data_IF_534329620070
#
_entry.id   IF_534329620070
#
_cell.length_a   1.000
_cell.length_b   1.000
_cell.length_c   1.000
_cell.angle_alpha   90.00
_cell.angle_beta   90.00
_cell.angle_gamma   90.00
#
_symmetry.space_group_name_H-M   'P 1'
#
loop_
_entity.id
_entity.type
_entity.pdbx_description
1 polymer ?
#
# COMPACT_ATOMS: atom_id res chain seq x y z
N UNK A 1 -28.72 1.65 -39.57
CA UNK A 1 -30.08 2.00 -39.22
C UNK A 1 -30.20 0.02 -39.56
N UNK A 2 -30.60 -0.41 -38.46
CA UNK A 2 -30.74 -0.50 -37.03
C UNK A 2 -29.99 -2.04 -36.20
N UNK A 3 -28.38 -2.21 -35.53
CA UNK A 3 -28.76 -2.25 -33.94
C UNK A 3 -30.19 -2.93 -33.55
N UNK A 4 -30.17 -4.33 -32.81
CA UNK A 4 -31.47 -4.56 -32.23
C UNK A 4 -31.17 -6.10 -31.96
N UNK A 5 -30.59 -6.85 -32.91
CA UNK A 5 -30.97 -8.48 -32.62
C UNK A 5 -30.04 -9.39 -32.58
N UNK A 6 -28.95 -8.75 -32.02
CA UNK A 6 -28.08 -9.61 -31.06
C UNK A 6 -28.06 -9.22 -29.58
N UNK A 7 -28.82 -8.38 -29.26
CA UNK A 7 -29.36 -8.34 -27.87
C UNK A 7 -29.66 -9.93 -27.30
N UNK A 8 -29.86 -10.94 -27.79
CA UNK A 8 -30.33 -12.40 -27.32
C UNK A 8 -29.52 -13.52 -27.24
N UNK A 9 -28.47 -13.71 -27.48
CA UNK A 9 -27.62 -14.95 -27.28
C UNK A 9 -26.44 -15.20 -26.21
N UNK A 10 -26.09 -14.47 -25.77
CA UNK A 10 -24.76 -14.52 -24.71
C UNK A 10 -25.18 -13.78 -23.33
N UNK A 11 -26.53 -14.57 -22.91
CA UNK A 11 -26.65 -14.78 -21.14
C UNK A 11 -26.43 -16.06 -20.99
N UNK A 12 -25.48 -16.67 -21.70
CA UNK A 12 -24.49 -18.00 -21.11
C UNK A 12 -23.02 -17.35 -21.09
N UNK A 13 -22.68 -17.31 -19.85
CA UNK A 13 -21.54 -17.58 -19.36
C UNK A 13 -21.34 -16.73 -17.84
N UNK A 14 -22.35 -16.26 -17.23
CA UNK A 14 -22.28 -16.06 -15.83
C UNK A 14 -21.78 -17.39 -15.54
N UNK A 15 -20.71 -17.93 -15.55
CA UNK A 15 -20.58 -18.99 -14.55
C UNK A 15 -18.73 -19.22 -14.42
N UNK A 16 -18.30 -18.68 -15.15
CA UNK A 16 -16.28 -18.56 -14.79
C UNK A 16 -16.12 -17.39 -14.60
N UNK A 17 -16.16 -16.99 -13.79
CA UNK A 17 -15.71 -15.21 -13.66
C UNK A 17 -14.04 -14.99 -13.50
N UNK A 18 -13.42 -15.69 -14.54
CA UNK A 18 -12.53 -15.62 -15.18
C UNK A 18 -12.24 -14.13 -15.80
N UNK A 19 -11.79 -13.30 -15.51
CA UNK A 19 -11.69 -12.40 -16.51
C UNK A 19 -10.35 -12.57 -17.63
N UNK A 20 -10.84 -12.72 -18.92
CA UNK A 20 -9.81 -12.69 -19.64
C UNK A 20 -9.02 -11.71 -19.71
N UNK A 21 -7.77 -11.80 -18.92
CA UNK A 21 -7.25 -10.40 -18.79
C UNK A 21 -5.90 -11.40 -19.36
N UNK A 22 -5.67 -9.94 -20.68
CA UNK A 22 -4.59 -10.00 -21.50
C UNK A 22 -3.65 -9.33 -20.43
N UNK A 23 -2.15 -9.60 -20.19
CA UNK A 23 -1.38 -9.51 -19.31
C UNK A 23 -0.46 -8.44 -19.80
N UNK A 24 -0.93 -7.11 -19.58
CA UNK A 24 -0.20 -5.96 -19.35
C UNK A 24 -0.68 -4.88 -18.67
N UNK A 25 -0.12 -4.78 -17.67
CA UNK A 25 -0.48 -3.29 -16.82
C UNK A 25 -2.17 -3.12 -16.79
N UNK A 26 -2.97 -3.36 -15.85
CA UNK A 26 -3.70 -3.18 -15.13
C UNK A 26 -3.08 -1.68 -13.99
N UNK A 27 -3.38 -0.93 -14.26
CA UNK A 27 -3.01 0.45 -13.37
C UNK A 27 -3.97 0.93 -12.56
N UNK A 28 -3.85 0.14 -11.49
CA UNK A 28 -4.67 0.33 -10.16
C UNK A 28 -4.18 1.89 -9.80
N UNK A 29 -5.01 2.43 -9.40
CA UNK A 29 -4.56 3.86 -8.77
C UNK A 29 -4.64 4.11 -7.34
N UNK A 30 -4.06 3.51 -6.42
CA UNK A 30 -4.52 3.23 -5.11
C UNK A 30 -4.46 4.88 -5.05
N UNK A 31 -5.30 5.68 -4.40
CA UNK A 31 -5.45 6.84 -3.85
C UNK A 31 -4.51 6.68 -2.37
N UNK A 32 -3.38 7.03 -2.17
CA UNK A 32 -2.54 7.16 -1.25
C UNK A 32 -2.60 8.66 -1.09
N UNK A 33 -3.66 8.95 0.39
CA UNK A 33 -3.60 10.71 0.88
C UNK A 33 -2.29 10.10 1.95
N UNK A 34 -1.22 10.99 1.70
CA UNK A 34 -0.20 10.53 2.90
C UNK A 34 -0.46 12.70 3.38
N UNK A 35 -0.52 12.52 4.50
CA UNK A 35 -0.37 14.18 5.18
C UNK A 35 1.65 14.72 4.98
N UNK A 36 1.86 13.84 5.49
CA UNK A 36 3.18 14.02 5.53
C UNK A 36 4.32 12.90 4.98
N UNK A 37 5.58 12.79 4.10
CA UNK A 37 6.38 12.03 3.95
C UNK A 37 7.68 12.21 4.36
N UNK A 38 8.10 11.51 5.05
CA UNK A 38 10.20 12.09 4.81
C UNK A 38 10.79 11.31 3.77
N UNK A 39 12.08 11.49 3.87
CA UNK A 39 13.16 11.06 2.84
C UNK A 39 13.35 9.65 3.29
N UNK A 40 13.18 8.49 2.23
CA UNK A 40 13.52 7.14 2.71
C UNK A 40 15.21 7.19 2.86
N UNK A 41 14.50 6.33 4.33
CA UNK A 41 16.38 5.82 4.97
C UNK A 41 16.41 4.39 4.91
N UNK A 42 17.15 3.67 4.69
CA UNK A 42 17.37 2.13 4.62
C UNK A 42 16.28 1.15 3.86
N UNK A 43 15.68 1.82 3.24
CA UNK A 43 14.63 1.44 2.07
C UNK A 43 13.09 1.93 2.52
N UNK A 44 13.35 2.59 3.63
CA UNK A 44 11.82 2.92 4.11
C UNK A 44 11.64 4.34 4.21
N UNK A 45 9.88 4.65 3.86
CA UNK A 45 9.95 6.34 4.20
C UNK A 45 9.44 6.47 5.88
N UNK A 46 9.14 7.21 6.37
CA UNK A 46 8.35 7.25 7.48
C UNK A 46 6.97 8.13 6.90
N UNK A 47 5.97 7.57 7.16
CA UNK A 47 4.82 8.87 6.67
C UNK A 47 3.46 8.92 8.09
N UNK A 48 3.11 10.04 7.43
CA UNK A 48 1.70 10.16 8.08
C UNK A 48 0.61 10.22 7.35
N UNK A 49 -0.26 9.43 8.13
CA UNK A 49 -1.74 9.40 7.62
C UNK A 49 -2.55 8.98 8.39
N UNK A 50 -4.06 10.03 8.60
CA UNK A 50 -4.68 9.74 9.56
C UNK A 50 -4.20 10.21 11.11
N UNK A 51 -3.60 10.83 11.05
CA UNK A 51 -2.50 11.65 11.89
C UNK A 51 -2.13 10.35 12.74
N UNK A 52 -1.36 9.76 12.06
CA UNK A 52 -0.46 8.00 12.67
C UNK A 52 0.65 8.02 11.72
N UNK A 53 1.91 7.57 12.69
CA UNK A 53 2.98 7.16 11.91
C UNK A 53 3.27 6.18 11.66
N UNK A 54 3.60 5.52 10.15
CA UNK A 54 3.83 4.29 9.76
C UNK A 54 5.05 4.48 8.83
N UNK A 55 5.41 3.44 8.54
CA UNK A 55 6.60 3.13 7.17
C UNK A 55 6.24 2.55 5.95
N UNK A 56 6.61 2.89 5.08
CA UNK A 56 6.53 2.19 3.62
C UNK A 56 7.44 2.01 2.81
N UNK A 57 7.61 1.24 1.76
CA UNK A 57 8.77 1.20 1.22
C UNK A 57 8.88 1.86 -0.35
N UNK A 58 9.52 1.53 -1.13
CA UNK A 58 9.52 2.61 -2.14
C UNK A 58 8.33 2.57 -3.35
N UNK A 59 7.59 1.46 -3.02
CA UNK A 59 6.91 1.18 -4.05
C UNK A 59 5.04 1.78 -2.99
N UNK A 60 5.51 2.19 -2.05
CA UNK A 60 4.66 2.78 -1.36
C UNK A 60 3.63 1.74 -0.76
N UNK A 61 4.33 0.68 -0.50
CA UNK A 61 3.76 -0.63 0.36
C UNK A 61 3.97 -0.38 1.65
N UNK A 62 2.55 -0.48 2.68
CA UNK A 62 2.82 -0.35 3.89
C UNK A 62 3.74 -1.54 4.64
N UNK A 63 4.81 -1.11 5.50
CA UNK A 63 5.42 -1.83 5.73
C UNK A 63 5.83 -2.33 7.07
N UNK A 64 5.24 -0.83 8.15
CA UNK A 64 5.13 -1.03 9.38
C UNK A 64 3.32 -0.22 9.31
N UNK A 65 3.01 -0.74 10.40
CA UNK A 65 1.31 0.30 10.38
C UNK A 65 1.40 1.63 11.02
N UNK A 66 0.37 2.45 10.15
CA UNK A 66 0.06 3.78 10.70
C UNK A 66 -0.50 3.26 12.44
N UNK A 67 0.11 3.41 13.13
CA UNK A 67 -0.14 3.34 14.44
C UNK A 67 0.45 4.17 15.29
N UNK A 68 1.90 5.03 15.24
CA UNK A 68 2.26 5.89 16.10
C UNK A 68 1.64 7.05 16.23
N UNK A 69 2.22 7.74 17.41
CA UNK A 69 1.88 9.02 17.50
C UNK A 69 3.21 9.56 17.19
N UNK A 70 4.37 9.43 16.98
CA UNK A 70 5.13 10.07 16.24
C UNK A 70 6.77 8.47 15.96
N UNK A 71 7.56 8.58 14.93
CA UNK A 71 8.52 8.14 14.31
C UNK A 71 9.32 8.67 14.25
N UNK A 72 10.92 8.42 14.10
CA UNK A 72 12.19 8.73 13.62
C UNK A 72 12.16 7.66 12.47
N UNK A 73 13.03 8.25 11.82
CA UNK A 73 13.80 7.86 10.58
C UNK A 73 14.78 6.17 11.05
N UNK A 74 14.91 5.35 10.13
CA UNK A 74 15.56 4.39 10.28
C UNK A 74 16.99 4.37 10.20
N UNK A 75 18.08 4.31 11.40
CA UNK A 75 19.00 3.94 11.09
C UNK A 75 19.91 3.08 11.52
N UNK A 76 20.67 2.15 11.42
CA UNK A 76 21.09 0.92 11.48
C UNK A 76 20.36 -0.29 11.85
N UNK A 77 19.32 -0.14 11.19
CA UNK A 77 17.93 -1.45 11.15
C UNK A 77 16.90 -1.03 12.33
N UNK A 78 17.29 0.14 13.03
CA UNK A 78 16.62 0.49 13.98
C UNK A 78 15.64 1.97 14.21
N UNK A 79 14.44 2.03 14.66
CA UNK A 79 14.15 3.38 14.66
C UNK A 79 12.93 3.59 16.30
N UNK A 80 13.63 5.20 16.49
CA UNK A 80 12.37 5.24 17.68
C UNK A 80 11.00 5.66 17.36
N UNK A 81 10.33 5.07 18.24
CA UNK A 81 8.79 4.98 17.85
C UNK A 81 7.74 5.72 19.06
N UNK A 82 6.78 6.84 19.05
CA UNK A 82 6.33 6.65 20.17
C UNK A 82 4.57 6.18 19.90
N UNK A 83 4.78 5.09 21.04
CA UNK A 83 3.28 4.72 21.04
C UNK A 83 2.57 4.94 22.69
N UNK A 84 1.17 6.20 22.16
CA UNK A 84 0.52 6.33 23.65
C UNK A 84 1.70 7.09 24.46
N UNK A 85 2.38 7.72 23.91
CA UNK A 85 3.26 9.18 24.83
C UNK A 85 4.42 7.92 25.17
N UNK A 86 4.87 6.86 24.96
CA UNK A 86 5.94 5.67 25.65
C UNK A 86 6.86 5.85 23.85
N UNK A 87 7.91 5.98 24.48
CA UNK A 87 9.42 5.90 23.13
C UNK A 87 9.42 4.39 23.47
N UNK A 88 9.76 4.29 22.40
CA UNK A 88 10.65 2.98 22.35
C UNK A 88 11.04 2.59 20.77
N UNK A 89 12.49 1.40 20.58
CA UNK A 89 12.78 0.90 19.07
C UNK A 89 11.66 -0.06 18.50
N UNK A 90 11.91 -0.20 17.35
CA UNK A 90 11.45 -1.11 16.84
C UNK A 90 12.90 -1.61 15.67
N UNK A 91 12.89 -2.71 15.25
CA UNK A 91 13.67 -2.99 14.51
C UNK A 91 12.98 -3.16 12.75
N UNK A 92 14.48 -2.87 11.75
CA UNK A 92 13.78 -3.15 10.82
C UNK A 92 13.25 -4.17 10.22
N UNK A 93 12.19 -4.59 9.23
CA UNK A 93 11.08 -6.52 9.10
C UNK A 93 12.63 -6.37 8.14
N UNK A 94 12.66 -7.98 7.68
CA UNK A 94 13.71 -8.25 6.83
C UNK A 94 12.94 -8.42 5.81
N UNK A 95 13.03 -7.90 4.50
CA UNK A 95 12.11 -7.32 3.31
C UNK A 95 12.25 -8.55 2.43
N UNK A 96 12.98 -9.55 2.88
CA UNK A 96 13.69 -10.63 1.84
C UNK A 96 12.51 -11.77 1.83
N UNK A 97 11.57 -12.09 2.49
CA UNK A 97 10.49 -12.70 2.98
C UNK A 97 9.19 -12.41 2.64
N UNK A 98 8.83 -11.65 1.79
CA UNK A 98 7.64 -10.55 1.53
C UNK A 98 7.18 -10.86 0.26
#
# INVERSE_FOLDING_TARGET
MKKQVCVLLCLIFILAGMPIVNADNAQYYINLHFENVREFNEGLAVVLKNNKWGYIDKEAKEIIKFQYADARDFSEGIAAVNLNGKWGFIARPNLLDS
#
